data_IF_507882264430
#
_entry.id   IF_507882264430
#
_cell.length_a   1.000
_cell.length_b   1.000
_cell.length_c   1.000
_cell.angle_alpha   90.00
_cell.angle_beta   90.00
_cell.angle_gamma   90.00
#
_symmetry.space_group_name_H-M   'P 1'
#
loop_
_entity.id
_entity.type
_entity.pdbx_description
1 polymer ?
#
# COMPACT_ATOMS: atom_id res chain seq x y z
N UNK A 1 9.11 9.13 2.35
CA UNK A 1 8.90 8.42 2.08
C UNK A 1 10.18 7.45 1.28
N UNK A 2 10.53 8.28 0.18
CA UNK A 2 11.51 8.36 -1.26
C UNK A 2 12.77 7.68 -0.59
N UNK A 3 13.38 8.32 0.66
CA UNK A 3 14.22 7.78 1.09
C UNK A 3 14.89 6.12 1.49
N UNK A 4 13.43 5.53 1.88
CA UNK A 4 13.23 4.44 2.48
C UNK A 4 13.15 3.24 1.29
N UNK A 5 12.49 3.85 0.12
CA UNK A 5 12.39 3.23 -0.82
C UNK A 5 13.53 3.48 -1.74
N UNK A 6 14.36 4.27 -1.80
CA UNK A 6 16.10 3.89 -2.54
C UNK A 6 16.91 3.57 -1.70
N UNK A 7 16.61 3.33 -0.09
CA UNK A 7 17.45 2.54 0.62
C UNK A 7 17.24 0.58 -0.08
N UNK A 8 15.74 0.11 -0.32
CA UNK A 8 15.70 -0.95 -0.44
C UNK A 8 15.40 -1.74 -1.55
N UNK A 9 15.63 -0.09 -2.64
CA UNK A 9 15.55 -1.14 -3.79
C UNK A 9 17.61 -0.52 -4.18
N UNK A 10 18.22 0.18 -3.60
CA UNK A 10 20.12 -0.28 -3.67
C UNK A 10 20.76 -0.93 -3.16
N UNK A 11 20.10 -1.55 -2.28
CA UNK A 11 20.50 -2.66 -1.15
C UNK A 11 19.91 -3.46 -0.41
N UNK A 12 18.50 -3.89 -1.06
CA UNK A 12 17.75 -5.11 -0.82
C UNK A 12 18.71 -6.54 0.17
N UNK A 13 20.12 -6.79 -0.78
CA UNK A 13 20.71 -7.75 -0.56
C UNK A 13 20.98 -7.78 0.89
N UNK A 14 21.72 -6.72 1.10
CA UNK A 14 22.43 -6.53 1.97
C UNK A 14 21.34 -6.67 3.24
N UNK A 15 20.02 -5.96 3.30
CA UNK A 15 18.78 -6.00 4.17
C UNK A 15 18.53 -7.20 4.53
N UNK A 16 18.32 -8.24 3.67
CA UNK A 16 18.27 -9.46 3.60
C UNK A 16 18.93 -10.27 4.59
N UNK A 17 20.19 -9.69 4.19
CA UNK A 17 21.48 -10.99 4.78
C UNK A 17 21.58 -10.21 6.29
N UNK A 18 20.85 -9.52 6.53
CA UNK A 18 20.84 -9.09 8.22
C UNK A 18 19.98 -10.35 9.06
N UNK A 19 19.29 -10.67 7.86
CA UNK A 19 18.38 -12.08 9.09
C UNK A 19 18.86 -13.24 8.50
N UNK A 20 19.99 -13.31 8.19
CA UNK A 20 20.80 -14.26 7.78
C UNK A 20 20.20 -15.28 7.09
N UNK A 21 19.59 -14.52 5.54
CA UNK A 21 18.57 -14.95 4.47
C UNK A 21 19.69 -16.23 3.74
N UNK A 22 19.41 -17.40 3.83
CA UNK A 22 19.80 -18.66 2.89
C UNK A 22 19.60 -17.78 1.07
N UNK A 23 20.33 -18.38 0.52
CA UNK A 23 20.48 -18.12 -1.09
C UNK A 23 19.05 -18.46 -1.60
N UNK A 24 18.01 -19.42 -1.14
CA UNK A 24 16.76 -19.40 -1.77
C UNK A 24 16.00 -18.31 -1.26
N UNK A 25 16.46 -17.88 -0.06
CA UNK A 25 15.74 -16.40 0.36
C UNK A 25 15.72 -15.42 -0.21
N UNK A 26 17.21 -15.27 -0.35
CA UNK A 26 17.98 -14.45 -1.42
C UNK A 26 17.12 -14.02 -2.72
N UNK A 27 17.36 -15.12 -3.51
CA UNK A 27 16.37 -15.37 -4.66
C UNK A 27 14.87 -14.53 -4.62
N UNK A 28 13.88 -15.04 -3.62
CA UNK A 28 12.84 -14.91 -3.61
C UNK A 28 12.46 -13.29 -3.44
N UNK A 29 13.59 -12.96 -2.04
CA UNK A 29 13.27 -11.57 -1.42
C UNK A 29 13.74 -10.12 -1.66
N UNK A 30 14.60 -10.43 -2.55
CA UNK A 30 15.22 -9.23 -3.15
C UNK A 30 14.21 -8.99 -4.79
N UNK A 31 13.39 -9.69 -5.17
CA UNK A 31 12.44 -9.23 -6.39
C UNK A 31 11.33 -8.64 -5.66
N UNK A 32 10.77 -9.44 -4.51
CA UNK A 32 9.88 -9.16 -3.48
C UNK A 32 10.02 -7.51 -2.89
N UNK A 33 11.26 -7.49 -2.48
CA UNK A 33 11.47 -6.09 -1.61
C UNK A 33 11.39 -4.89 -2.83
N UNK A 34 11.74 -4.91 -4.04
CA UNK A 34 11.87 -4.15 -5.35
C UNK A 34 10.43 -3.97 -5.79
N UNK A 35 9.86 -4.87 -6.01
CA UNK A 35 7.99 -4.77 -6.00
C UNK A 35 7.44 -3.79 -4.95
N UNK A 36 7.44 -4.60 -3.83
CA UNK A 36 6.89 -3.72 -2.58
C UNK A 36 7.42 -2.45 -2.59
N UNK A 37 9.14 -2.17 -2.16
CA UNK A 37 9.00 -0.83 -2.27
C UNK A 37 8.55 0.14 -3.23
N UNK A 38 7.88 0.21 -4.33
CA UNK A 38 7.40 0.88 -5.42
C UNK A 38 5.81 1.19 -4.03
N UNK A 39 5.20 0.36 -4.04
CA UNK A 39 4.23 0.86 -3.28
C UNK A 39 4.21 2.01 -2.17
N UNK A 40 5.61 1.80 -1.32
CA UNK A 40 5.77 3.31 -0.44
C UNK A 40 5.39 4.71 -0.55
N UNK A 41 5.87 4.92 -2.52
CA UNK A 41 5.55 6.56 -2.54
C UNK A 41 3.81 6.36 -2.35
N UNK A 42 3.13 5.87 -2.94
CA UNK A 42 1.41 5.88 -2.79
C UNK A 42 1.20 5.33 -1.69
N UNK A 43 1.26 4.22 -0.77
CA UNK A 43 1.23 5.00 0.71
C UNK A 43 0.97 5.55 1.77
N UNK A 44 1.79 7.00 1.33
CA UNK A 44 2.08 8.11 2.04
C UNK A 44 1.08 8.72 1.72
N UNK A 45 0.38 8.78 0.72
CA UNK A 45 -1.15 9.37 0.19
C UNK A 45 -2.18 8.96 0.86
N UNK A 46 -2.40 7.94 0.75
CA UNK A 46 -3.30 6.70 1.64
C UNK A 46 -3.18 6.71 3.26
N UNK A 47 -1.93 6.79 3.69
CA UNK A 47 -1.64 7.43 5.16
C UNK A 47 -2.32 8.78 5.41
N UNK A 48 -1.75 9.84 4.93
CA UNK A 48 -2.14 10.95 5.06
C UNK A 48 -3.75 11.04 4.96
N UNK A 49 -4.17 10.71 4.03
CA UNK A 49 -5.82 10.84 3.58
C UNK A 49 -6.66 9.62 4.67
N UNK A 50 -6.13 8.72 5.56
CA UNK A 50 -6.80 7.84 6.42
C UNK A 50 -6.64 9.10 8.05
N UNK A 51 -5.38 9.45 7.68
CA UNK A 51 -5.22 10.55 9.17
C UNK A 51 -5.88 11.75 9.22
N UNK A 52 -6.64 12.37 7.79
CA UNK A 52 -7.56 13.17 7.80
C UNK A 52 -8.88 12.54 8.53
N UNK A 53 -9.65 11.69 7.24
CA UNK A 53 -10.84 10.98 8.25
C UNK A 53 -10.84 10.64 9.30
N UNK A 54 -9.43 10.12 9.80
CA UNK A 54 -10.00 10.07 11.59
C UNK A 54 -9.99 11.41 12.07
N UNK A 55 -9.12 12.41 11.93
CA UNK A 55 -9.12 13.66 12.36
C UNK A 55 -10.60 14.26 12.51
N UNK A 56 -11.23 14.29 10.80
CA UNK A 56 -12.56 14.49 11.10
C UNK A 56 -14.17 13.67 11.63
N UNK A 57 -13.32 12.94 12.23
CA UNK A 57 -14.40 11.96 12.97
C UNK A 57 -14.72 10.87 12.05
N UNK A 58 -14.61 11.22 10.80
CA UNK A 58 -15.15 9.64 10.08
C UNK A 58 -14.09 8.53 10.34
N UNK A 59 -13.51 7.82 11.11
CA UNK A 59 -12.44 6.97 11.00
C UNK A 59 -13.21 5.43 10.57
N UNK A 60 -13.88 5.53 10.08
CA UNK A 60 -15.23 4.29 9.18
C UNK A 60 -14.40 4.51 7.79
N UNK A 61 -14.09 5.48 7.24
CA UNK A 61 -13.69 5.52 6.18
C UNK A 61 -12.28 5.36 6.17
N UNK A 62 -11.42 5.75 6.68
CA UNK A 62 -10.12 4.86 6.94
C UNK A 62 -9.98 3.36 7.35
N UNK A 63 -11.01 2.35 8.13
CA UNK A 63 -11.06 1.45 8.01
C UNK A 63 -11.50 0.61 7.07
N UNK A 64 -12.69 1.45 5.95
CA UNK A 64 -12.63 0.46 4.96
C UNK A 64 -11.68 0.71 4.01
N UNK A 65 -11.09 1.73 3.76
CA UNK A 65 -9.58 2.03 3.20
C UNK A 65 -8.79 0.97 3.48
N UNK A 66 -8.67 0.67 4.86
CA UNK A 66 -7.64 -0.56 5.48
C UNK A 66 -7.87 -2.06 4.89
N UNK A 67 -9.31 -2.41 5.41
CA UNK A 67 -9.94 -3.13 5.02
C UNK A 67 -9.66 -3.47 3.35
N UNK A 68 -10.08 -2.88 2.33
CA UNK A 68 -10.33 -2.63 0.90
C UNK A 68 -8.70 -3.55 0.58
N UNK A 69 -7.87 -2.79 1.49
CA UNK A 69 -6.47 -2.87 0.63
C UNK A 69 -6.14 -4.25 1.11
N UNK A 70 -5.85 -4.74 2.82
CA UNK A 70 -5.29 -5.55 2.90
C UNK A 70 -6.50 -6.97 2.60
N UNK A 71 -7.57 -6.67 3.05
CA UNK A 71 -8.21 -7.79 2.55
C UNK A 71 -9.29 -8.44 1.55
N UNK A 72 -9.72 -6.92 1.13
CA UNK A 72 -10.92 -7.54 -0.18
C UNK A 72 -9.63 -7.52 -1.43
N UNK A 73 -8.53 -6.65 -1.71
CA UNK A 73 -8.22 -6.81 -2.81
C UNK A 73 -6.73 -7.62 -2.39
N UNK A 74 -5.86 -7.45 -1.49
CA UNK A 74 -4.42 -8.07 -1.54
C UNK A 74 -4.35 -9.79 -1.42
N UNK A 75 -5.52 -10.04 -0.81
CA UNK A 75 -5.42 -11.49 -0.43
C UNK A 75 -6.20 -11.83 -1.67
N UNK A 76 -7.03 -12.03 -2.21
CA UNK A 76 -7.81 -12.26 -3.55
C UNK A 76 -6.75 -12.30 -4.67
N UNK A 77 -6.13 -10.94 -4.83
CA UNK A 77 -4.81 -10.83 -5.89
C UNK A 77 -3.80 -11.76 -5.55
N UNK A 78 -3.11 -12.04 -4.88
CA UNK A 78 -2.26 -12.71 -4.26
C UNK A 78 -2.50 -14.19 -4.30
N UNK A 79 -4.02 -14.63 -3.91
CA UNK A 79 -4.25 -15.84 -3.90
C UNK A 79 -4.44 -16.59 -5.92
N UNK A 80 -4.57 -15.40 -6.53
CA UNK A 80 -5.09 -15.83 -8.18
C UNK A 80 -3.98 -15.35 -9.05
N UNK A 81 -3.02 -14.38 -8.31
CA UNK A 81 -1.61 -14.63 -8.94
C UNK A 81 -0.66 -15.76 -8.64
N UNK A 82 -0.86 -16.23 -7.05
CA UNK A 82 -0.19 -17.29 -6.77
C UNK A 82 -0.39 -18.53 -7.54
N UNK A 83 -1.74 -18.82 -8.42
CA UNK A 83 -2.08 -19.47 -8.45
C UNK A 83 -2.13 -19.61 -10.61
N UNK A 84 -1.95 -18.68 -10.92
CA UNK A 84 -1.92 -18.70 -12.97
C UNK A 84 -0.67 -18.03 -12.59
N UNK A 85 0.49 -17.07 -12.13
CA UNK A 85 1.78 -16.97 -12.61
C UNK A 85 2.88 -17.91 -11.49
N UNK A 86 2.56 -18.49 -10.71
CA UNK A 86 3.76 -18.42 -9.40
C UNK A 86 4.39 -17.70 -8.46
N UNK A 87 5.02 -17.83 -7.41
CA UNK A 87 5.46 -17.48 -6.98
C UNK A 87 6.01 -15.87 -6.79
N UNK A 88 7.20 -15.59 -7.94
CA UNK A 88 7.26 -14.14 -8.53
C UNK A 88 5.99 -13.47 -8.60
N UNK A 89 4.86 -13.76 -9.46
CA UNK A 89 3.68 -13.12 -9.50
C UNK A 89 2.87 -12.77 -8.37
N UNK A 90 2.87 -13.39 -7.13
CA UNK A 90 2.36 -12.97 -5.73
C UNK A 90 2.85 -11.47 -5.67
N UNK A 91 3.99 -11.08 -5.75
CA UNK A 91 4.57 -9.86 -4.62
C UNK A 91 4.03 -8.61 -5.48
N UNK A 92 3.06 -9.09 -6.95
CA UNK A 92 2.38 -7.95 -7.87
C UNK A 92 1.00 -7.85 -6.65
N UNK A 93 0.50 -8.44 -6.18
CA UNK A 93 -1.04 -8.56 -5.08
C UNK A 93 -0.22 -7.15 -4.61
N UNK A 94 0.46 -6.39 -4.06
CA UNK A 94 0.67 -5.54 -2.92
C UNK A 94 0.82 -4.33 -3.87
N UNK A 95 1.24 -3.98 -5.02
CA UNK A 95 0.95 -2.92 -5.66
C UNK A 95 -0.57 -3.12 -6.16
N UNK A 96 -1.42 -3.88 -7.02
CA UNK A 96 -2.15 -3.62 -7.07
C UNK A 96 -2.85 -3.22 -5.75
N UNK A 97 -3.10 -3.75 -4.99
CA UNK A 97 -3.84 -3.65 -3.82
C UNK A 97 -3.78 -1.80 -3.19
N UNK A 98 -2.44 -1.36 -3.51
CA UNK A 98 -1.88 0.04 -3.06
C UNK A 98 -2.67 0.90 -4.47
N UNK A 99 -2.76 0.46 -5.30
CA UNK A 99 -3.82 1.50 -6.63
C UNK A 99 -5.02 1.29 -6.17
N UNK A 100 -5.57 0.29 -5.60
CA UNK A 100 -7.16 0.13 -4.95
C UNK A 100 -7.08 1.13 -4.07
N UNK A 101 -6.50 1.15 -2.98
CA UNK A 101 -6.98 1.94 -1.46
C UNK A 101 -6.40 3.15 -1.85
N UNK A 102 -5.83 3.45 -3.00
CA UNK A 102 -5.59 5.01 -3.19
C UNK A 102 -6.57 5.29 -4.01
N UNK A 103 -6.90 4.64 -5.01
CA UNK A 103 -8.44 5.65 -6.34
C UNK A 103 -9.31 5.29 -5.09
N UNK A 104 -9.81 4.37 -4.29
CA UNK A 104 -10.69 4.67 -3.12
C UNK A 104 -10.52 6.01 -2.10
N UNK A 105 -9.22 6.22 -1.40
CA UNK A 105 -9.03 7.64 -0.87
C UNK A 105 -9.29 8.47 -1.44
N UNK A 106 -8.64 8.76 -2.72
CA UNK A 106 -9.34 10.35 -3.63
C UNK A 106 -10.75 10.06 -4.10
N UNK A 107 -11.26 8.86 -4.02
CA UNK A 107 -12.92 9.20 -4.24
C UNK A 107 -13.37 9.40 -2.84
N UNK A 108 -12.98 9.17 -1.60
CA UNK A 108 -13.72 9.30 -0.52
C UNK A 108 -12.93 10.66 0.25
N UNK A 109 -12.05 11.28 -0.33
CA UNK A 109 -11.22 12.44 -0.09
C UNK A 109 -12.24 13.47 -0.88
N UNK A 110 -12.69 13.90 -1.91
CA UNK A 110 -13.18 14.11 -2.74
C UNK A 110 -14.71 14.43 -2.09
N UNK A 111 -15.33 13.40 -1.86
CA UNK A 111 -16.51 13.11 -1.26
C UNK A 111 -16.73 13.78 0.29
N UNK A 112 -15.69 13.38 1.24
CA UNK A 112 -15.48 14.39 3.04
C UNK A 112 -15.11 15.98 2.58
N UNK A 113 -14.41 16.54 1.29
CA UNK A 113 -14.33 18.14 1.11
C UNK A 113 -15.52 18.29 0.76
N UNK A 114 -16.24 18.29 -0.37
CA UNK A 114 -17.65 18.80 -0.26
C UNK A 114 -18.45 19.05 0.46
N UNK A 115 -18.54 17.74 1.44
CA UNK A 115 -19.55 17.48 2.86
C UNK A 115 -19.22 18.24 3.87
N UNK A 116 -18.25 18.29 3.89
CA UNK A 116 -17.35 18.93 5.31
C UNK A 116 -16.14 20.35 5.36
N UNK A 117 -15.72 20.37 4.51
CA UNK A 117 -14.79 21.57 4.31
C UNK A 117 -15.74 22.63 3.42
N UNK A 118 -16.13 22.44 2.83
CA UNK A 118 -16.97 23.42 1.75
C UNK A 118 -18.06 24.03 2.57
N UNK A 119 -18.63 23.46 3.28
CA UNK A 119 -19.55 24.54 4.31
C UNK A 119 -19.02 25.22 5.31
N UNK A 120 -18.15 24.91 6.01
CA UNK A 120 -17.09 25.24 6.80
C UNK A 120 -16.22 26.46 6.53
N UNK A 121 -16.59 26.79 4.96
CA UNK A 121 -15.91 27.83 4.41
C UNK A 121 -17.25 29.12 4.04
N UNK A 122 -17.82 28.50 3.97
CA UNK A 122 -19.40 29.37 3.87
C UNK A 122 -19.69 30.18 5.05
N UNK A 123 -19.08 29.85 6.55
CA UNK A 123 -19.44 30.47 7.51
C UNK A 123 -18.37 31.29 7.99
#
# INVERSE_FOLDING_TARGET
MAAGVAVVQLIPDKLLLLFDASEQMLTIGVPALRIISTCFVFAGFSIVCSSVFQALGNSIFSMIMSITRQLAVLLPAAYILAHAFGLHAVWYAFPIAEFASLALSIIMLSHTYKKVITPLAAD
#
